data_IF_412998625239
#
_entry.id   IF_412998625239
#
_cell.length_a   1.000
_cell.length_b   1.000
_cell.length_c   1.000
_cell.angle_alpha   90.00
_cell.angle_beta   90.00
_cell.angle_gamma   90.00
#
_symmetry.space_group_name_H-M   'P 1'
#
loop_
_entity.id
_entity.type
_entity.pdbx_description
1 polymer ?
#
# COMPACT_ATOMS: atom_id res chain seq x y z
N UNK A 1 -1.39 -11.99 3.78
CA UNK A 1 -1.69 -10.86 2.62
C UNK A 1 -1.46 -9.31 3.51
N UNK A 2 -1.06 -8.63 2.56
CA UNK A 2 -0.55 -7.21 3.03
C UNK A 2 -1.87 -6.19 2.68
N UNK A 3 -2.00 -4.94 3.21
CA UNK A 3 -2.96 -4.48 2.77
C UNK A 3 -2.32 -2.80 2.95
N UNK A 4 -2.71 -2.25 1.54
CA UNK A 4 -2.16 -0.26 1.44
C UNK A 4 -3.59 0.35 2.25
N UNK A 5 -3.25 1.00 2.98
CA UNK A 5 -3.79 2.17 3.94
C UNK A 5 -3.75 3.47 3.19
N UNK A 6 -3.98 3.64 2.48
CA UNK A 6 -3.67 4.87 1.62
C UNK A 6 -4.16 6.49 2.34
N UNK A 7 -4.08 7.32 2.01
CA UNK A 7 -4.72 8.84 3.03
C UNK A 7 -5.11 8.61 4.25
N UNK A 8 -4.25 7.26 5.33
CA UNK A 8 -5.00 7.25 6.21
C UNK A 8 -3.95 7.51 7.64
N UNK A 9 -4.94 8.48 8.34
CA UNK A 9 -4.32 9.18 9.61
C UNK A 9 -4.49 7.98 10.56
N UNK A 10 -3.64 7.42 11.19
CA UNK A 10 -3.49 6.59 12.39
C UNK A 10 -2.69 7.25 13.44
N UNK A 11 -3.16 8.22 14.58
CA UNK A 11 -2.45 8.03 15.90
C UNK A 11 -1.84 7.50 16.65
N UNK A 12 -2.13 5.92 16.76
CA UNK A 12 -1.56 5.47 16.77
C UNK A 12 -0.28 4.36 16.67
N UNK A 13 0.38 5.17 15.34
CA UNK A 13 1.05 4.03 14.41
C UNK A 13 2.40 4.41 14.93
N UNK A 14 2.93 4.84 15.80
CA UNK A 14 4.38 4.84 16.23
C UNK A 14 4.13 3.98 17.70
N UNK A 15 3.38 3.62 18.35
CA UNK A 15 2.87 2.93 19.48
C UNK A 15 1.81 1.60 19.69
N UNK A 16 1.59 1.38 18.11
CA UNK A 16 0.29 0.59 17.72
C UNK A 16 0.91 -1.12 18.90
N UNK A 17 0.18 -1.53 19.53
CA UNK A 17 0.46 -2.65 19.92
C UNK A 17 -0.69 -4.37 18.79
N UNK A 18 -1.04 -3.67 18.02
CA UNK A 18 -2.01 -4.37 16.81
C UNK A 18 -2.71 -5.40 17.68
N UNK A 19 -3.09 -5.01 19.15
CA UNK A 19 -3.99 -6.18 19.47
C UNK A 19 -5.37 -5.31 19.90
N UNK A 20 -5.27 -4.12 20.45
CA UNK A 20 -6.58 -3.27 20.58
C UNK A 20 -6.89 -2.17 19.90
N UNK A 21 -7.51 -1.63 19.16
CA UNK A 21 -7.61 -0.52 18.31
C UNK A 21 -8.97 0.17 18.23
N UNK A 22 -9.01 1.15 18.82
CA UNK A 22 -10.50 1.88 19.54
C UNK A 22 -10.15 3.42 18.27
N UNK A 23 -9.61 2.59 16.66
CA UNK A 23 -9.37 3.88 15.96
C UNK A 23 -11.05 2.93 14.80
N UNK A 24 -11.32 4.37 14.45
CA UNK A 24 -12.34 3.85 13.71
C UNK A 24 -12.69 2.83 12.44
N UNK A 25 -13.41 2.25 12.70
CA UNK A 25 -13.47 0.43 12.10
C UNK A 25 -13.62 1.27 10.82
N UNK A 26 -14.62 1.62 10.53
CA UNK A 26 -15.09 2.05 9.38
C UNK A 26 -13.71 2.86 7.97
N UNK A 27 -12.69 3.57 9.35
CA UNK A 27 -11.73 4.05 8.38
C UNK A 27 -10.71 3.28 8.08
N UNK A 28 -10.44 2.02 8.45
CA UNK A 28 -9.83 0.63 8.73
C UNK A 28 -10.33 -0.40 7.56
N UNK A 29 -11.84 -0.25 7.73
CA UNK A 29 -12.45 -1.20 7.06
C UNK A 29 -13.17 -0.52 5.17
N UNK A 30 -12.97 0.64 5.79
CA UNK A 30 -13.35 1.63 4.21
C UNK A 30 -12.38 1.47 3.05
N UNK A 31 -12.63 1.59 1.85
CA UNK A 31 -11.95 1.85 0.62
C UNK A 31 -10.60 2.93 0.94
N UNK A 32 -9.93 2.90 -0.05
CA UNK A 32 -8.82 3.95 -0.14
C UNK A 32 -9.26 4.78 -1.08
N UNK A 33 -8.77 6.16 -1.11
CA UNK A 33 -9.13 6.97 -2.24
C UNK A 33 -8.95 6.36 -3.26
N UNK A 34 -9.74 6.48 -4.27
CA UNK A 34 -9.79 5.86 -5.44
C UNK A 34 -8.82 6.65 -6.44
N UNK A 35 -8.67 7.84 -6.37
CA UNK A 35 -7.43 8.70 -7.09
C UNK A 35 -6.06 7.95 -6.55
N UNK A 36 -5.73 8.05 -5.11
CA UNK A 36 -4.81 7.41 -4.66
C UNK A 36 -4.39 5.60 -5.16
N UNK A 37 -5.19 4.88 -5.00
CA UNK A 37 -5.56 3.57 -5.17
C UNK A 37 -5.11 3.51 -6.85
N UNK A 38 -5.34 3.98 -7.86
CA UNK A 38 -5.66 4.08 -9.00
C UNK A 38 -4.03 4.26 -9.41
N UNK A 39 -3.18 5.59 -8.89
CA UNK A 39 -2.47 6.30 -9.26
C UNK A 39 -1.23 5.36 -8.59
N UNK A 40 -1.55 4.50 -7.40
CA UNK A 40 -0.47 3.41 -6.87
C UNK A 40 -0.42 2.54 -7.96
N UNK A 41 -1.52 1.96 -8.10
CA UNK A 41 -1.83 0.67 -8.97
C UNK A 41 -1.03 1.12 -10.38
N UNK A 42 -1.24 1.83 -11.10
CA UNK A 42 -0.44 2.18 -12.52
C UNK A 42 0.80 2.49 -12.31
N UNK A 43 1.13 3.01 -11.24
CA UNK A 43 2.94 3.21 -11.02
C UNK A 43 3.56 1.73 -10.86
N UNK A 44 2.59 0.83 -9.71
CA UNK A 44 3.16 -0.70 -9.90
C UNK A 44 3.35 -1.69 -11.04
N UNK A 45 2.34 -0.84 -11.91
CA UNK A 45 2.44 -1.73 -13.28
C UNK A 45 3.11 -1.45 -14.26
N UNK A 46 3.41 0.14 -14.04
CA UNK A 46 4.77 0.83 -14.90
C UNK A 46 6.12 0.34 -14.89
N UNK A 47 6.32 -0.08 -13.48
CA UNK A 47 7.05 -1.11 -12.93
C UNK A 47 7.30 -2.32 -12.78
N UNK A 48 6.46 -2.96 -13.90
CA UNK A 48 6.35 -4.56 -13.95
C UNK A 48 5.58 -4.79 -12.78
N UNK A 49 5.14 -5.03 -11.61
CA UNK A 49 4.44 -5.36 -10.62
C UNK A 49 3.01 -5.07 -10.51
N UNK A 50 2.24 -6.22 -10.96
CA UNK A 50 0.46 -5.86 -10.40
C UNK A 50 0.08 -6.08 -8.98
N UNK A 51 0.31 -4.76 -8.35
CA UNK A 51 -0.33 -4.68 -6.82
C UNK A 51 -1.78 -4.22 -7.07
N UNK A 52 -3.13 -5.56 -6.59
CA UNK A 52 -3.96 -4.96 -6.33
C UNK A 52 -4.58 -3.90 -5.41
N UNK A 53 -5.82 -3.52 -5.75
CA UNK A 53 -5.85 -2.18 -5.12
C UNK A 53 -5.95 -2.02 -3.96
N UNK A 54 -5.91 -2.93 -3.41
CA UNK A 54 -6.34 -3.28 -1.39
C UNK A 54 -5.00 -3.96 -1.09
N UNK A 55 -3.91 -4.40 -1.64
CA UNK A 55 -2.85 -4.85 -1.36
C UNK A 55 -2.52 -5.94 -2.12
N UNK A 56 -1.87 -7.23 -1.39
CA UNK A 56 -1.58 -8.06 -2.32
C UNK A 56 -1.39 -9.50 -1.68
N UNK A 57 -1.01 -10.53 -1.94
CA UNK A 57 -0.89 -11.92 -1.46
C UNK A 57 0.64 -12.61 -1.21
N UNK A 58 1.32 -13.31 -0.81
CA UNK A 58 2.16 -14.31 -1.53
C UNK A 58 1.75 -15.68 -1.44
N UNK A 59 2.52 -16.77 -2.10
CA UNK A 59 2.25 -17.70 -2.85
C UNK A 59 3.66 -18.43 -2.87
N UNK A 60 3.88 -19.53 -2.59
CA UNK A 60 4.74 -20.57 -2.23
C UNK A 60 5.63 -20.45 -3.90
N UNK A 61 5.04 -19.56 -4.73
CA UNK A 61 5.94 -19.68 -6.02
C UNK A 61 6.65 -18.51 -6.30
N UNK A 62 6.67 -17.64 -4.96
CA UNK A 62 7.29 -15.82 -4.68
C UNK A 62 8.54 -16.43 -4.11
N UNK A 63 9.70 -15.85 -4.52
CA UNK A 63 10.85 -15.94 -4.68
C UNK A 63 11.83 -14.72 -3.44
N UNK A 64 12.66 -14.46 -2.91
CA UNK A 64 13.25 -13.16 -2.66
C UNK A 64 13.55 -12.06 -3.42
N UNK A 65 14.13 -12.55 -4.89
CA UNK A 65 13.60 -11.66 -5.87
C UNK A 65 12.16 -10.69 -6.03
N UNK A 66 11.31 -11.88 -5.92
CA UNK A 66 9.84 -11.04 -6.68
C UNK A 66 9.41 -9.73 -5.12
N UNK A 67 9.93 -9.78 -4.00
CA UNK A 67 9.93 -9.08 -2.81
C UNK A 67 10.87 -8.14 -3.18
N UNK A 68 12.08 -8.26 -3.18
CA UNK A 68 13.12 -6.81 -3.96
C UNK A 68 12.46 -6.17 -5.13
N UNK A 69 11.69 -6.53 -6.18
CA UNK A 69 11.23 -6.12 -7.08
C UNK A 69 9.55 -5.47 -6.58
N UNK A 70 9.17 -6.26 -5.92
CA UNK A 70 8.11 -5.42 -5.63
C UNK A 70 8.53 -3.84 -4.60
N UNK A 71 9.50 -4.16 -3.47
CA UNK A 71 10.45 -3.26 -2.64
C UNK A 71 10.44 -2.14 -3.33
N UNK A 72 11.21 -1.99 -4.15
CA UNK A 72 12.00 -1.08 -5.91
C UNK A 72 10.42 -0.54 -6.53
N UNK A 73 9.68 -1.17 -6.57
CA UNK A 73 8.51 -1.09 -7.60
C UNK A 73 7.60 0.31 -6.68
N UNK A 74 7.38 -0.28 -5.59
CA UNK A 74 6.63 0.89 -4.45
C UNK A 74 7.46 1.82 -3.87
N UNK A 75 8.79 1.81 -3.74
CA UNK A 75 9.20 2.89 -3.37
C UNK A 75 9.76 3.69 -4.72
N UNK A 76 9.64 3.35 -5.96
CA UNK A 76 9.76 4.06 -7.19
C UNK A 76 8.40 4.59 -7.13
N UNK A 77 7.14 4.06 -7.12
CA UNK A 77 5.83 4.49 -7.14
C UNK A 77 5.55 5.79 -6.52
N UNK A 78 5.90 5.26 -5.10
CA UNK A 78 5.42 6.41 -3.47
C UNK A 78 6.81 7.30 -4.48
N UNK A 79 7.80 7.62 -4.80
CA UNK A 79 8.45 9.14 -4.97
C UNK A 79 7.62 10.00 -6.25
N UNK A 80 7.20 8.84 -7.49
CA UNK A 80 6.50 9.59 -8.54
C UNK A 80 4.94 10.00 -8.18
N UNK A 81 4.31 9.15 -7.10
CA UNK A 81 2.92 10.24 -6.41
C UNK A 81 3.42 11.12 -5.71
N UNK A 82 4.87 11.42 -5.02
CA UNK A 82 5.01 12.59 -4.02
C UNK A 82 5.44 13.87 -5.14
N UNK A 83 5.77 13.29 -6.73
CA UNK A 83 6.27 14.59 -7.47
C UNK A 83 5.06 15.10 -7.86
N UNK A 84 3.88 13.81 -8.50
CA UNK A 84 2.52 14.73 -8.43
C UNK A 84 2.05 15.74 -7.60
N UNK A 85 2.22 15.58 -6.24
CA UNK A 85 1.78 15.86 -5.61
C UNK A 85 0.06 15.63 -4.74
N UNK A 86 0.44 13.86 -5.71
CA UNK A 86 -0.72 13.27 -4.51
C UNK A 86 -0.37 12.80 -3.64
N UNK A 87 0.60 12.92 -2.92
CA UNK A 87 0.85 12.36 -1.42
C UNK A 87 2.02 13.30 -0.77
#
# INVERSE_FOLDING_TARGET
>A
GFRFLLDHTCPKRSFCDFRSCNYDYKKLKGGNDPILSGSLRCGMLLNGVDATEQGGWVSAAHTAKDIEKTIMAFDRTVSWMKKDGLV
#
